data_IF_581358746081
#
_entry.id   IF_581358746081
#
_cell.length_a   1.000
_cell.length_b   1.000
_cell.length_c   1.000
_cell.angle_alpha   90.00
_cell.angle_beta   90.00
_cell.angle_gamma   90.00
#
_symmetry.space_group_name_H-M   'P 1'
#
loop_
_entity.id
_entity.type
_entity.pdbx_description
1 polymer ?
#
# COMPACT_ATOMS: atom_id res chain seq x y z
N UNK A 1 3.06 16.61 6.54
CA UNK A 1 1.31 15.85 6.20
C UNK A 1 0.73 17.23 6.03
N UNK A 2 -0.68 17.77 5.27
CA UNK A 2 -0.97 19.02 5.10
C UNK A 2 -1.96 18.97 6.60
N UNK A 3 -1.87 20.06 7.42
CA UNK A 3 -3.24 19.98 8.69
C UNK A 3 -4.95 19.77 8.09
N UNK A 4 -4.69 19.04 8.82
CA UNK A 4 -6.63 18.48 8.20
C UNK A 4 -7.48 19.89 8.69
N UNK A 5 -8.13 20.10 7.50
CA UNK A 5 -8.92 21.22 7.22
C UNK A 5 -10.30 20.61 7.99
N UNK A 6 -11.39 21.57 8.70
CA UNK A 6 -12.34 21.11 8.99
C UNK A 6 -13.40 22.21 8.65
N UNK A 7 -14.70 22.48 7.90
CA UNK A 7 -15.73 23.10 8.45
C UNK A 7 -16.37 22.87 9.74
N UNK A 8 -16.45 24.34 9.68
CA UNK A 8 -17.29 24.55 11.31
C UNK A 8 -18.36 25.42 11.72
N UNK A 9 -19.81 24.60 11.66
CA UNK A 9 -21.01 25.62 11.62
C UNK A 9 -21.57 24.94 12.84
N UNK A 10 -21.24 25.81 14.16
CA UNK A 10 -21.87 25.04 15.38
C UNK A 10 -23.34 24.38 15.48
N UNK A 11 -23.58 23.18 15.94
CA UNK A 11 -22.74 22.42 16.45
C UNK A 11 -21.97 21.08 15.89
N UNK A 12 -21.80 21.52 14.56
CA UNK A 12 -21.13 20.47 14.14
C UNK A 12 -19.88 21.13 13.59
N UNK A 13 -18.52 20.02 13.69
CA UNK A 13 -17.51 20.02 12.86
C UNK A 13 -17.13 18.88 11.54
N UNK A 14 -17.51 19.58 10.60
CA UNK A 14 -17.18 18.52 9.62
C UNK A 14 -15.53 18.59 8.43
N UNK A 15 -15.29 17.04 8.95
CA UNK A 15 -13.63 17.34 8.25
C UNK A 15 -13.66 17.33 6.77
N UNK A 16 -13.10 18.45 6.26
CA UNK A 16 -12.85 18.17 4.73
C UNK A 16 -12.02 18.22 4.07
N UNK A 17 -11.55 17.87 2.84
CA UNK A 17 -10.47 16.94 2.28
C UNK A 17 -9.19 18.48 1.78
N UNK A 18 -8.22 18.43 2.20
CA UNK A 18 -7.44 19.76 2.39
C UNK A 18 -7.52 20.20 0.68
N UNK A 19 -7.61 19.73 -0.55
CA UNK A 19 -7.39 20.12 -1.54
C UNK A 19 -8.95 19.73 -1.98
N UNK A 20 -9.46 20.52 -3.53
CA UNK A 20 -10.57 20.01 -4.28
C UNK A 20 -10.10 20.30 -5.72
N UNK A 21 -11.30 19.85 -6.20
CA UNK A 21 -10.62 19.81 -7.91
C UNK A 21 -10.32 21.04 -8.41
N UNK A 22 -9.17 21.51 -9.08
CA UNK A 22 -8.91 22.87 -9.33
C UNK A 22 -7.69 23.36 -8.37
N UNK A 23 -7.86 23.09 -7.29
CA UNK A 23 -6.41 23.26 -6.29
C UNK A 23 -5.10 22.23 -6.62
N UNK A 24 -3.90 22.65 -6.34
CA UNK A 24 -2.82 22.27 -6.30
C UNK A 24 -2.51 21.42 -5.24
N UNK A 25 -2.66 19.94 -5.46
CA UNK A 25 -2.20 19.20 -4.07
C UNK A 25 -1.05 18.80 -3.40
N UNK A 26 -1.07 19.29 -2.44
CA UNK A 26 0.61 19.33 -1.50
C UNK A 26 0.33 18.55 -0.18
N UNK A 27 1.01 17.33 -0.01
CA UNK A 27 0.89 16.46 1.12
C UNK A 27 2.04 16.62 2.07
N UNK A 28 2.57 17.77 2.05
CA UNK A 28 3.56 18.26 3.18
C UNK A 28 4.91 18.27 2.63
N UNK A 29 5.06 18.34 1.67
CA UNK A 29 6.18 18.29 1.08
C UNK A 29 6.95 16.65 0.60
N UNK A 30 8.38 16.75 1.11
CA UNK A 30 8.65 15.10 0.88
C UNK A 30 8.84 14.56 2.39
N UNK A 31 8.38 13.23 1.82
CA UNK A 31 8.55 12.14 3.27
C UNK A 31 9.92 12.66 4.06
N UNK A 32 9.51 12.61 5.20
CA UNK A 32 10.76 12.95 6.50
C UNK A 32 11.60 11.24 6.70
N UNK A 33 10.32 10.53 6.64
CA UNK A 33 10.71 9.57 7.42
C UNK A 33 11.67 8.55 6.40
N UNK A 34 12.76 8.34 7.48
CA UNK A 34 13.72 7.27 6.90
C UNK A 34 14.12 5.80 7.27
N UNK A 35 14.69 5.19 6.66
CA UNK A 35 14.68 3.59 7.15
C UNK A 35 14.34 3.13 8.04
N UNK A 36 15.84 3.82 8.76
CA UNK A 36 16.19 3.89 10.31
C UNK A 36 15.40 4.32 11.11
N UNK A 37 14.74 4.95 10.55
CA UNK A 37 13.22 5.60 11.90
C UNK A 37 12.91 4.59 12.80
N UNK A 38 12.63 3.49 12.67
CA UNK A 38 12.18 2.44 13.53
C UNK A 38 12.65 1.28 13.78
N UNK A 39 13.01 0.68 14.30
CA UNK A 39 13.71 -0.59 15.03
C UNK A 39 12.17 -1.57 14.28
N UNK A 40 13.21 -2.82 14.51
CA UNK A 40 12.43 -4.20 14.26
C UNK A 40 12.01 -5.70 14.85
N UNK A 41 10.72 -5.09 15.79
CA UNK A 41 11.25 -6.24 16.88
C UNK A 41 10.51 -7.12 16.95
N UNK A 42 11.38 -7.97 17.77
CA UNK A 42 11.35 -9.67 17.76
C UNK A 42 9.42 -9.92 17.89
N UNK A 43 8.57 -10.41 16.62
CA UNK A 43 7.72 -10.56 16.53
C UNK A 43 6.72 -11.80 17.23
N UNK A 44 7.90 -12.69 18.04
CA UNK A 44 7.82 -13.53 19.23
C UNK A 44 8.01 -12.88 20.38
N UNK A 45 8.31 -11.91 20.76
CA UNK A 45 8.18 -11.21 22.29
C UNK A 45 8.15 -10.03 21.85
N UNK A 46 7.94 -9.26 21.33
CA UNK A 46 7.41 -8.22 21.72
C UNK A 46 6.01 -7.72 22.02
N UNK A 47 5.68 -6.77 22.65
CA UNK A 47 4.15 -6.56 23.43
C UNK A 47 3.76 -5.16 22.53
N UNK A 48 2.76 -4.66 22.84
CA UNK A 48 1.62 -3.70 21.96
C UNK A 48 2.86 -2.42 22.31
N UNK A 49 3.01 -2.14 23.38
CA UNK A 49 4.12 -1.14 24.12
C UNK A 49 5.09 -1.09 23.34
N UNK A 50 5.62 -1.72 22.95
CA UNK A 50 7.06 -1.82 21.88
C UNK A 50 6.39 -1.21 20.42
N UNK A 51 5.45 -1.16 20.18
CA UNK A 51 5.20 -0.76 18.86
C UNK A 51 3.99 0.51 18.80
N UNK A 52 4.16 1.33 19.93
CA UNK A 52 3.42 2.88 19.85
C UNK A 52 4.26 3.56 18.93
N UNK A 53 5.26 3.71 18.97
CA UNK A 53 6.26 4.39 17.62
C UNK A 53 6.00 3.92 16.45
N UNK A 54 5.60 2.90 15.65
CA UNK A 54 5.28 1.97 14.31
C UNK A 54 3.96 2.51 14.51
N UNK A 55 2.80 2.67 15.17
CA UNK A 55 1.63 2.66 14.99
C UNK A 55 1.19 4.51 14.33
N UNK A 56 2.50 5.45 14.60
CA UNK A 56 2.18 6.80 14.03
C UNK A 56 3.40 6.97 13.28
N UNK A 57 4.50 6.17 13.03
CA UNK A 57 5.59 6.65 12.56
C UNK A 57 5.46 5.41 10.99
N UNK A 58 6.56 5.63 9.84
CA UNK A 58 6.84 4.78 8.61
C UNK A 58 7.50 3.52 8.72
N UNK A 59 7.30 2.46 8.40
CA UNK A 59 8.48 1.58 7.72
C UNK A 59 8.77 1.59 7.03
N UNK A 60 9.70 1.77 6.37
CA UNK A 60 10.23 1.80 5.05
C UNK A 60 11.51 1.34 5.12
N UNK A 61 11.55 0.80 3.71
CA UNK A 61 12.98 -0.14 3.45
C UNK A 61 14.26 0.82 2.60
N UNK A 62 13.44 1.07 1.23
CA UNK A 62 13.72 1.62 0.20
C UNK A 62 14.30 3.16 0.76
N UNK A 63 15.05 3.46 0.44
CA UNK A 63 15.86 5.78 0.32
C UNK A 63 15.10 5.70 -0.63
N UNK A 64 15.27 6.92 -0.74
CA UNK A 64 14.95 8.05 -1.91
C UNK A 64 15.48 7.83 -3.03
N UNK A 65 17.43 7.35 -3.11
CA UNK A 65 17.84 6.88 -4.37
C UNK A 65 17.66 5.28 -4.15
N UNK A 66 16.74 4.40 -3.89
CA UNK A 66 16.49 2.95 -4.39
C UNK A 66 17.20 2.44 -3.79
N UNK A 67 18.13 2.40 -2.79
CA UNK A 67 18.84 1.82 -1.93
C UNK A 67 18.09 1.15 -0.76
N UNK A 68 18.30 -0.22 -0.16
CA UNK A 68 17.84 -0.96 0.67
C UNK A 68 18.82 -0.24 2.24
N UNK A 69 17.82 -0.21 3.14
CA UNK A 69 18.77 0.48 4.48
C UNK A 69 17.79 -0.38 5.59
N UNK A 70 18.41 -0.48 7.25
CA UNK A 70 18.06 -0.74 8.12
C UNK A 70 17.50 -2.09 8.57
N UNK A 71 16.74 -2.12 9.65
CA UNK A 71 16.70 -3.61 10.31
C UNK A 71 15.87 -4.49 9.40
N UNK A 72 14.33 -3.40 8.99
CA UNK A 72 13.92 -4.19 8.05
C UNK A 72 13.75 -4.86 6.69
N UNK A 73 15.16 -4.69 6.19
CA UNK A 73 15.49 -5.32 4.87
C UNK A 73 15.06 -6.98 5.18
N UNK A 74 14.03 -7.62 3.98
CA UNK A 74 13.94 -8.71 3.99
C UNK A 74 14.83 -9.67 3.93
N UNK A 75 14.75 -11.03 4.02
CA UNK A 75 15.22 -12.01 3.85
C UNK A 75 15.09 -12.73 2.37
N UNK A 76 15.25 -12.03 0.95
CA UNK A 76 14.10 -12.86 0.27
C UNK A 76 15.58 -12.48 -0.99
N UNK A 77 15.21 -12.78 -2.04
CA UNK A 77 15.86 -13.49 -2.98
C UNK A 77 15.70 -12.48 -4.23
N UNK A 78 16.59 -12.41 -4.69
CA UNK A 78 16.47 -10.93 -6.27
C UNK A 78 15.43 -12.10 -7.24
N UNK A 79 15.13 -13.13 -7.50
CA UNK A 79 14.51 -13.95 -8.00
C UNK A 79 12.72 -13.56 -7.71
N UNK A 80 12.37 -13.81 -6.29
CA UNK A 80 11.41 -13.46 -5.66
C UNK A 80 11.10 -12.07 -6.11
N UNK A 81 11.68 -10.97 -5.41
CA UNK A 81 11.81 -9.97 -5.73
C UNK A 81 11.41 -9.66 -7.46
N UNK A 82 11.70 -10.10 -8.04
CA UNK A 82 11.48 -9.93 -10.05
C UNK A 82 10.06 -10.52 -10.21
N UNK A 83 10.04 -12.27 -9.38
CA UNK A 83 8.17 -12.99 -9.35
C UNK A 83 7.00 -11.42 -9.01
N UNK A 84 7.66 -11.01 -7.75
CA UNK A 84 6.91 -9.86 -7.57
C UNK A 84 6.52 -8.83 -7.98
N UNK A 85 7.50 -8.29 -8.79
CA UNK A 85 7.34 -6.98 -9.67
C UNK A 85 6.61 -7.33 -11.04
N UNK A 86 6.65 -8.59 -11.22
CA UNK A 86 5.93 -9.26 -12.49
C UNK A 86 4.68 -9.68 -12.26
N UNK A 87 4.58 -9.66 -11.23
CA UNK A 87 2.68 -9.69 -10.51
C UNK A 87 1.90 -8.29 -10.35
N UNK A 88 2.80 -7.36 -10.18
CA UNK A 88 2.58 -5.66 -9.65
C UNK A 88 2.33 -5.73 -11.32
N UNK A 89 3.31 -5.61 -12.37
CA UNK A 89 3.06 -5.36 -13.71
C UNK A 89 1.62 -6.47 -14.30
N UNK A 90 1.48 -7.46 -14.48
CA UNK A 90 0.22 -7.99 -14.84
C UNK A 90 -0.97 -7.84 -14.24
N UNK A 91 -1.26 -7.34 -12.54
CA UNK A 91 -1.88 -6.78 -12.38
C UNK A 91 -2.26 -5.29 -12.86
N UNK A 92 -1.63 -4.64 -12.54
CA UNK A 92 -1.74 -3.50 -13.67
C UNK A 92 -2.71 -3.28 -15.06
N UNK A 93 -1.36 -4.36 -15.43
CA UNK A 93 -1.71 -4.39 -16.95
C UNK A 93 -3.55 -4.93 -17.03
N UNK A 94 -3.75 -5.88 -16.43
CA UNK A 94 -4.99 -6.33 -16.24
C UNK A 94 -6.52 -5.36 -16.14
N UNK A 95 -6.04 -4.60 -14.75
CA UNK A 95 -6.47 -3.36 -14.49
C UNK A 95 -6.90 -2.70 -15.54
N UNK A 96 -6.25 -2.27 -16.74
CA UNK A 96 -6.12 -1.21 -17.74
C UNK A 96 -7.33 -2.17 -18.92
N UNK A 97 -6.91 -3.12 -19.21
CA UNK A 97 -7.79 -3.61 -19.53
C UNK A 97 -9.18 -4.61 -19.66
N UNK A 98 -9.46 -4.83 -18.18
CA UNK A 98 -10.81 -4.69 -17.28
C UNK A 98 -11.73 -3.45 -17.97
N UNK A 99 -10.96 -2.22 -17.09
CA UNK A 99 -11.40 -0.67 -17.62
C UNK A 99 -12.01 -0.22 -18.82
N UNK A 100 -10.87 -0.87 -19.64
CA UNK A 100 -11.64 -0.44 -21.38
C UNK A 100 -12.52 -1.86 -21.98
N UNK A 101 -12.93 -2.99 -21.14
CA UNK A 101 -14.21 -3.82 -21.63
C UNK A 101 -15.07 -3.14 -20.37
N UNK A 102 -14.71 -2.41 -19.68
CA UNK A 102 -15.82 -1.50 -18.60
C UNK A 102 -16.77 -0.67 -19.68
N UNK A 103 -15.87 0.09 -20.09
CA UNK A 103 -15.98 0.92 -20.62
C UNK A 103 -16.93 1.02 -22.10
N UNK A 104 -16.53 0.09 -22.91
CA UNK A 104 -17.42 -0.65 -23.69
C UNK A 104 -18.22 -1.44 -24.20
N UNK A 105 -18.56 -1.23 -22.79
CA UNK A 105 -20.06 -2.29 -22.19
C UNK A 105 -19.86 -4.18 -22.71
N UNK A 106 -19.00 -4.40 -22.54
CA UNK A 106 -18.40 -5.34 -21.93
C UNK A 106 -18.31 -6.11 -20.99
N UNK A 107 -18.30 -5.55 -19.75
CA UNK A 107 -18.45 -5.84 -18.67
C UNK A 107 -18.70 -4.77 -18.11
N UNK A 108 -20.22 -4.83 -17.00
CA UNK A 108 -20.98 -3.97 -16.33
C UNK A 108 -20.23 -2.92 -15.28
N UNK A 109 -19.25 -3.71 -14.34
CA UNK A 109 -18.69 -3.27 -13.40
C UNK A 109 -17.85 -3.69 -13.14
N UNK A 110 -16.31 -3.06 -12.75
CA UNK A 110 -15.06 -2.63 -12.29
C UNK A 110 -14.21 -1.91 -11.40
N UNK A 111 -13.39 -2.43 -11.00
CA UNK A 111 -12.59 -1.52 -9.85
C UNK A 111 -11.28 -1.93 -10.01
N UNK A 112 -10.32 -1.11 -9.78
CA UNK A 112 -8.80 -0.96 -10.40
C UNK A 112 -8.10 -0.69 -8.99
N UNK A 113 -7.36 -1.59 -8.57
CA UNK A 113 -5.60 -1.29 -7.74
C UNK A 113 -4.53 -0.81 -7.79
N UNK A 114 -4.90 0.96 -8.88
CA UNK A 114 -3.36 1.06 -9.17
C UNK A 114 -3.28 1.87 -8.41
N UNK A 115 -1.62 1.65 -7.99
CA UNK A 115 -0.61 2.20 -6.87
C UNK A 115 -0.74 1.96 -5.59
N UNK A 116 -1.55 0.46 -5.26
CA UNK A 116 -2.21 -0.59 -4.62
C UNK A 116 -1.37 -1.76 -4.50
N UNK A 117 -0.76 -2.39 -6.07
CA UNK A 117 -0.58 -3.52 -6.42
C UNK A 117 0.58 -4.03 -5.52
N UNK A 118 1.50 -3.47 -4.46
CA UNK A 118 2.29 -4.02 -4.13
C UNK A 118 2.66 -4.76 -2.55
N UNK A 119 0.73 -4.16 -2.81
CA UNK A 119 0.59 -4.35 -1.03
C UNK A 119 -0.26 -6.13 -1.28
N UNK A 120 -1.37 -5.98 -1.86
CA UNK A 120 -1.87 -7.55 -1.99
C UNK A 120 -0.85 -8.58 -2.33
N UNK A 121 0.00 -8.17 -3.28
CA UNK A 121 0.63 -9.26 -3.79
C UNK A 121 2.08 -9.52 -2.75
N UNK A 122 3.01 -8.50 -1.74
CA UNK A 122 3.66 -8.62 -1.17
C UNK A 122 3.06 -9.55 0.23
N UNK A 123 1.94 -9.32 0.30
CA UNK A 123 1.31 -9.79 1.68
C UNK A 123 1.43 -11.25 1.10
N UNK A 124 0.56 -11.73 0.25
CA UNK A 124 -0.13 -13.34 -0.33
C UNK A 124 1.58 -13.50 -0.72
N UNK A 125 2.76 -13.70 -1.10
CA UNK A 125 3.83 -14.10 -1.31
C UNK A 125 4.64 -14.62 -0.01
N UNK A 126 4.56 -13.35 1.04
CA UNK A 126 4.68 -13.95 2.25
C UNK A 126 4.14 -15.03 3.19
N UNK A 127 3.04 -14.97 2.89
CA UNK A 127 1.92 -16.34 3.76
C UNK A 127 1.88 -17.66 2.86
N UNK A 128 1.69 -18.74 3.22
CA UNK A 128 1.64 -20.21 3.29
C UNK A 128 0.26 -20.36 2.30
N UNK A 129 0.82 -21.16 2.05
CA UNK A 129 -0.68 -21.51 0.74
C UNK A 129 -2.01 -21.82 0.84
N UNK A 130 -2.09 -22.43 2.91
CA UNK A 130 -3.02 -22.61 3.24
C UNK A 130 -3.50 -21.51 4.16
N UNK A 131 -2.77 -20.29 4.01
CA UNK A 131 -2.97 -19.27 4.68
C UNK A 131 -4.42 -18.82 4.04
N UNK A 132 -6.22 -18.43 5.31
CA UNK A 132 -6.37 -17.76 4.55
C UNK A 132 -6.69 -16.23 4.84
N UNK A 133 -6.83 -15.63 3.68
CA UNK A 133 -7.06 -14.30 2.96
C UNK A 133 -8.26 -13.96 2.79
N UNK A 134 -8.58 -12.66 3.61
CA UNK A 134 -10.09 -11.95 3.78
C UNK A 134 -9.94 -10.87 3.03
N UNK A 135 -9.92 -10.54 1.83
CA UNK A 135 -9.64 -9.67 1.09
C UNK A 135 -10.57 -8.77 0.79
N UNK A 136 -10.51 -7.14 0.08
CA UNK A 136 -11.34 -6.73 -0.21
C UNK A 136 -11.41 -6.24 -1.76
N UNK A 137 -12.33 -5.80 -2.35
CA UNK A 137 -12.29 -5.42 -3.81
C UNK A 137 -11.18 -4.76 -4.07
N UNK A 138 -10.44 -4.75 -3.39
CA UNK A 138 -9.04 -3.77 -4.71
C UNK A 138 -7.62 -4.43 -3.99
N UNK A 139 -7.84 -5.98 -3.90
CA UNK A 139 -6.71 -6.76 -3.49
C UNK A 139 -6.85 -7.81 -4.63
N UNK A 140 -6.42 -7.62 -6.07
CA UNK A 140 -7.32 -9.13 -6.54
C UNK A 140 -5.40 -9.23 -7.15
N UNK A 141 -4.71 -9.13 -6.32
CA UNK A 141 -3.40 -9.53 -6.77
C UNK A 141 -3.06 -10.42 -5.83
N UNK A 142 -4.17 -11.05 -4.49
CA UNK A 142 -3.52 -12.36 -4.11
C UNK A 142 -3.48 -13.28 -4.87
N UNK A 143 -5.43 -13.41 -5.99
CA UNK A 143 -4.98 -14.24 -6.69
C UNK A 143 -3.70 -14.36 -7.99
N UNK A 144 -3.79 -13.44 -8.29
CA UNK A 144 -2.32 -13.50 -9.54
C UNK A 144 -1.33 -14.28 -8.67
N UNK A 145 -0.63 -13.98 -7.29
CA UNK A 145 0.13 -14.83 -6.40
C UNK A 145 -0.46 -16.28 -6.35
N UNK A 146 -1.31 -16.32 -5.77
CA UNK A 146 -1.94 -17.83 -5.72
C UNK A 146 -2.12 -18.72 -7.25
N UNK A 147 -2.39 -17.97 -8.44
CA UNK A 147 -2.41 -18.56 -9.82
C UNK A 147 -4.18 -19.22 -9.95
N UNK A 148 -4.68 -18.40 -9.41
CA UNK A 148 -6.07 -18.31 -10.06
C UNK A 148 -6.66 -17.62 -10.98
#
# INVERSE_FOLDING_TARGET
MSDRKTAVTSPYVIGTAPFRPGDEADFGGKFTEQPNDLNRPDPTKCSADDTIKHASGLVRVLNDNGEAEGEWIPDISVEQLITGLEYMMRLRIFDDRMMKMQRTGKLSFYMRSFGEEAVAIAQTMALQDNDWIFPSYRQPGAQFVRGA
#
